data_IF_980573746643
#
_entry.id   IF_980573746643
#
_cell.length_a   1.000
_cell.length_b   1.000
_cell.length_c   1.000
_cell.angle_alpha   90.00
_cell.angle_beta   90.00
_cell.angle_gamma   90.00
#
_symmetry.space_group_name_H-M   'P 1'
#
loop_
_entity.id
_entity.type
_entity.pdbx_description
1 polymer ?
#
# COMPACT_ATOMS: atom_id res chain seq x y z
N UNK A 1 3.53 12.54 1.36
CA UNK A 1 3.35 11.75 0.67
C UNK A 1 2.11 12.03 -0.31
N UNK A 2 2.36 11.33 -1.54
CA UNK A 2 2.07 12.08 -3.15
C UNK A 2 0.50 12.42 -3.35
N UNK A 3 -0.47 11.86 -2.31
CA UNK A 3 -1.87 12.88 -2.72
C UNK A 3 -2.47 13.88 -1.48
N UNK A 4 -1.88 13.71 -0.23
CA UNK A 4 -2.65 14.05 0.83
C UNK A 4 -3.59 13.05 1.24
N UNK A 5 -4.09 12.36 0.41
CA UNK A 5 -5.66 11.39 0.73
C UNK A 5 -4.82 9.92 1.15
N UNK A 6 -5.55 9.11 2.42
CA UNK A 6 -5.52 7.80 2.83
C UNK A 6 -5.82 6.93 2.16
N UNK A 7 -5.64 5.84 1.74
CA UNK A 7 -6.17 4.47 0.85
C UNK A 7 -7.34 4.25 1.10
N UNK A 8 -8.03 4.66 0.07
CA UNK A 8 -9.49 4.46 -0.11
C UNK A 8 -9.91 3.03 -0.94
N UNK A 9 -8.62 2.33 -1.49
CA UNK A 9 -8.57 1.14 -3.21
C UNK A 9 -9.23 1.92 -4.03
N UNK A 10 -8.55 3.41 -4.38
CA UNK A 10 -8.95 4.31 -5.52
C UNK A 10 -7.31 4.63 -5.58
N UNK A 11 -6.69 4.06 -7.12
CA UNK A 11 -5.54 4.40 -7.60
C UNK A 11 -5.63 5.39 -8.27
N UNK A 12 -6.52 6.58 -7.93
CA UNK A 12 -7.30 7.93 -8.42
C UNK A 12 -6.53 8.87 -7.68
N UNK A 13 -6.91 8.22 -6.29
CA UNK A 13 -7.02 9.44 -4.81
C UNK A 13 -5.66 8.87 -4.09
N UNK A 14 -5.52 7.74 -3.96
CA UNK A 14 -4.13 7.53 -3.22
C UNK A 14 -2.53 7.52 -4.19
N UNK A 15 -1.37 7.91 -3.62
CA UNK A 15 -0.84 7.05 -4.25
C UNK A 15 -0.41 5.93 -3.71
N UNK A 16 0.38 4.96 -4.72
CA UNK A 16 0.22 3.24 -4.76
C UNK A 16 1.08 3.06 -5.99
N UNK A 17 2.00 1.79 -5.22
CA UNK A 17 2.79 1.07 -6.23
C UNK A 17 1.79 -0.28 -6.46
N UNK A 18 2.16 -0.90 -7.82
CA UNK A 18 0.88 -2.11 -8.53
C UNK A 18 2.47 -2.69 -9.16
N UNK A 19 1.77 -4.06 -9.07
CA UNK A 19 2.45 -5.19 -9.77
C UNK A 19 3.62 -5.86 -8.75
N UNK A 20 3.48 -5.44 -7.51
CA UNK A 20 4.46 -5.82 -7.03
C UNK A 20 4.81 -7.27 -6.52
N UNK A 21 5.75 -7.59 -6.82
CA UNK A 21 6.59 -9.18 -6.85
C UNK A 21 7.79 -8.67 -6.02
N UNK A 22 8.38 -9.80 -5.50
CA UNK A 22 10.01 -10.58 -5.11
C UNK A 22 10.33 -11.64 -5.77
N UNK A 23 11.46 -11.60 -5.97
CA UNK A 23 12.10 -12.87 -6.09
C UNK A 23 12.51 -13.84 -4.86
N UNK A 24 12.00 -15.09 -4.86
CA UNK A 24 12.41 -16.30 -4.33
C UNK A 24 14.11 -16.59 -4.41
N UNK A 25 14.40 -17.50 -3.46
CA UNK A 25 15.55 -18.18 -2.98
C UNK A 25 15.94 -19.01 -4.63
N UNK A 26 15.04 -19.10 -5.57
CA UNK A 26 14.82 -20.14 -6.51
C UNK A 26 14.88 -19.17 -8.05
N UNK A 27 14.56 -18.03 -7.56
CA UNK A 27 15.04 -16.91 -8.91
C UNK A 27 13.44 -16.59 -9.38
N UNK A 28 12.39 -16.74 -8.81
CA UNK A 28 10.97 -16.85 -9.18
C UNK A 28 10.57 -15.94 -8.56
N UNK A 29 9.60 -15.18 -9.54
CA UNK A 29 8.94 -13.94 -9.47
C UNK A 29 7.65 -14.39 -8.97
N UNK A 30 7.71 -14.03 -7.36
CA UNK A 30 6.04 -14.41 -6.42
C UNK A 30 5.87 -13.29 -6.09
N UNK A 31 4.20 -13.20 -6.19
CA UNK A 31 3.16 -12.22 -5.65
C UNK A 31 3.08 -12.40 -4.22
N UNK A 32 2.98 -11.15 -3.59
CA UNK A 32 3.34 -11.61 -1.80
C UNK A 32 1.49 -11.87 -1.65
N UNK A 33 1.57 -12.93 -0.89
CA UNK A 33 -0.34 -13.00 -0.06
C UNK A 33 -0.08 -11.85 0.86
N UNK A 34 -1.26 -11.48 1.41
CA UNK A 34 -1.34 -10.27 2.40
C UNK A 34 -0.98 -11.09 3.41
N UNK A 35 -0.78 -12.49 3.90
CA UNK A 35 -0.34 -13.16 5.18
C UNK A 35 1.35 -12.64 5.63
N UNK A 36 2.00 -12.49 4.25
CA UNK A 36 3.15 -12.33 3.76
C UNK A 36 3.64 -10.83 4.42
N UNK A 37 3.14 -10.28 3.97
CA UNK A 37 3.21 -8.13 4.35
C UNK A 37 2.91 -7.74 5.86
N UNK A 38 3.78 -7.02 6.18
CA UNK A 38 3.01 -6.51 7.56
C UNK A 38 3.25 -5.07 7.12
N UNK A 39 2.45 -4.14 8.02
CA UNK A 39 2.37 -2.81 7.87
C UNK A 39 3.21 -2.16 8.67
N UNK A 40 3.94 -1.20 8.82
CA UNK A 40 5.09 -0.34 9.37
C UNK A 40 5.11 1.30 9.49
N UNK A 41 4.54 1.70 10.26
CA UNK A 41 4.70 3.21 10.23
C UNK A 41 5.83 3.93 11.42
N UNK A 42 6.44 4.51 10.96
CA UNK A 42 7.55 5.25 12.08
C UNK A 42 6.76 6.28 12.75
N UNK A 43 5.44 6.65 12.11
CA UNK A 43 4.79 8.12 12.87
C UNK A 43 3.15 7.89 13.24
N UNK A 44 2.59 8.55 13.56
CA UNK A 44 1.30 8.49 14.38
C UNK A 44 0.39 7.66 13.14
N UNK A 45 -0.66 6.29 13.46
CA UNK A 45 -1.66 6.38 12.62
C UNK A 45 -2.32 7.02 12.08
N UNK A 46 -2.46 8.00 12.90
CA UNK A 46 -3.65 8.83 12.14
C UNK A 46 -2.95 10.04 11.34
N UNK A 47 -2.03 9.65 10.47
CA UNK A 47 -1.27 10.92 9.86
C UNK A 47 -0.83 9.91 8.32
N UNK A 48 -0.63 9.09 8.49
CA UNK A 48 -0.17 8.75 7.29
C UNK A 48 -0.96 7.05 7.80
N UNK A 49 -1.27 6.13 6.28
CA UNK A 49 -1.65 5.08 6.07
C UNK A 49 -0.94 4.48 4.70
N UNK A 50 -0.91 3.14 5.06
CA UNK A 50 -0.06 2.30 4.29
C UNK A 50 -1.48 1.13 3.89
N UNK A 51 -1.57 1.22 2.77
CA UNK A 51 -2.81 -0.61 3.08
C UNK A 51 -2.24 -0.84 1.74
N UNK A 52 -2.17 -2.46 1.60
CA UNK A 52 -1.82 -3.63 0.63
C UNK A 52 -2.90 -4.53 0.65
N UNK A 53 -3.13 -4.84 -1.09
CA UNK A 53 -4.17 -5.29 -1.49
C UNK A 53 -3.21 -6.33 -2.37
N UNK A 54 -4.37 -7.12 -2.01
CA UNK A 54 -4.03 -8.75 -2.53
C UNK A 54 -4.78 -8.63 -3.77
N UNK A 55 -4.39 -9.66 -4.90
CA UNK A 55 -4.85 -9.27 -6.15
C UNK A 55 -6.25 -9.89 -6.60
N UNK A 56 -7.15 -9.17 -6.44
CA UNK A 56 -8.81 -9.29 -6.54
C UNK A 56 -9.11 -9.16 -7.55
N UNK A 57 -8.59 -9.48 -8.75
CA UNK A 57 -9.10 -9.19 -10.21
C UNK A 57 -9.35 -8.20 -11.05
N UNK A 58 -8.97 -7.12 -10.34
CA UNK A 58 -8.48 -5.63 -10.80
C UNK A 58 -7.68 -5.45 -11.56
N UNK A 59 -7.24 -4.39 -12.05
CA UNK A 59 -6.28 -3.89 -13.10
C UNK A 59 -4.83 -3.68 -12.46
N UNK A 60 -4.75 -3.39 -11.01
CA UNK A 60 -3.48 -3.13 -10.40
C UNK A 60 -2.41 -4.39 -9.40
N UNK A 61 -3.82 -5.53 -10.05
CA UNK A 61 -2.74 -6.60 -9.38
C UNK A 61 -2.71 -6.30 -7.64
N UNK A 62 -1.46 -7.15 -7.39
CA UNK A 62 -0.97 -6.77 -5.55
C UNK A 62 -0.28 -5.57 -5.81
N UNK A 63 -1.15 -4.56 -4.65
CA UNK A 63 -0.97 -3.61 -4.80
C UNK A 63 -0.92 -2.51 -3.30
N UNK A 64 -0.02 -1.43 -3.20
CA UNK A 64 0.27 -0.87 -2.05
C UNK A 64 -0.13 0.65 -2.37
N UNK A 65 -1.26 1.03 -2.01
CA UNK A 65 -1.69 1.93 -1.44
C UNK A 65 -1.26 3.20 -0.16
N UNK A 66 -0.80 4.73 -0.38
CA UNK A 66 0.06 4.73 0.64
C UNK A 66 -0.47 6.67 0.31
N UNK A 67 -0.55 6.82 1.48
CA UNK A 67 -1.03 8.56 1.93
C UNK A 67 -0.92 9.14 3.11
N UNK A 68 -1.61 10.18 3.32
CA UNK A 68 -1.68 11.18 4.44
C UNK A 68 -0.85 12.82 4.08
N UNK A 69 -0.60 13.29 5.03
CA UNK A 69 -1.84 13.83 5.99
C UNK A 69 -3.15 14.15 5.47
N UNK A 70 -3.95 13.08 5.41
CA UNK A 70 -5.75 13.71 5.20
C UNK A 70 -6.86 13.84 6.43
N UNK A 71 -6.11 14.14 7.36
CA UNK A 71 -6.97 14.60 8.51
C UNK A 71 -6.40 15.19 9.60
N UNK A 72 -6.92 15.22 10.47
CA UNK A 72 -5.94 16.49 11.71
C UNK A 72 -4.80 15.46 12.18
N UNK A 73 -3.35 16.37 12.01
CA UNK A 73 -2.52 15.84 12.17
C UNK A 73 -1.75 16.45 13.66
N UNK A 74 -2.78 16.58 14.14
CA UNK A 74 -2.08 17.78 15.72
C UNK A 74 -2.73 17.17 16.88
N UNK A 75 -1.60 17.10 17.89
CA UNK A 75 -1.74 18.33 18.45
C UNK A 75 -0.06 18.54 18.61
#
# INVERSE_FOLDING_TARGET
>A
MGSGLFPDHSYIHACYFRYILYQDKKRKKVEPAEYMTENTLNVPAKCYAIKYYEYDGKEARHALEFGGPGGYCGN
#
